data_IF_105805771403
#
_entry.id   IF_105805771403
#
_cell.length_a   1.000
_cell.length_b   1.000
_cell.length_c   1.000
_cell.angle_alpha   90.00
_cell.angle_beta   90.00
_cell.angle_gamma   90.00
#
_symmetry.space_group_name_H-M   'P 1'
#
loop_
_entity.id
_entity.type
_entity.pdbx_description
1 polymer ?
#
# COMPACT_ATOMS: atom_id res chain seq x y z
N UNK A 1 -3.89 0.26 11.13
CA UNK A 1 -2.83 0.10 11.09
C UNK A 1 -1.80 0.62 9.81
N UNK A 2 -1.29 1.35 9.63
CA UNK A 2 -0.65 2.21 8.29
C UNK A 2 -0.96 1.29 6.68
N UNK A 3 -0.40 0.00 6.80
CA UNK A 3 -0.86 -0.82 5.85
C UNK A 3 -1.89 -0.71 5.06
N UNK A 4 -2.74 -0.81 6.23
CA UNK A 4 -4.43 -1.15 6.05
C UNK A 4 -5.00 0.08 5.72
N UNK A 5 -4.50 1.48 5.93
CA UNK A 5 -4.91 2.49 5.65
C UNK A 5 -4.07 2.76 4.20
N UNK A 6 -3.15 2.61 3.77
CA UNK A 6 -2.38 2.68 2.60
C UNK A 6 -3.20 1.85 1.46
N UNK A 7 -3.65 0.53 1.90
CA UNK A 7 -4.34 -0.54 1.01
C UNK A 7 -5.84 0.94 0.89
N UNK A 8 -6.44 0.80 1.96
CA UNK A 8 -7.55 1.61 1.34
C UNK A 8 -7.47 2.89 0.80
N UNK A 9 -6.24 3.59 0.80
CA UNK A 9 -6.47 4.96 0.07
C UNK A 9 -6.12 4.34 -1.31
N UNK A 10 -5.43 3.43 -2.15
CA UNK A 10 -4.95 2.74 -3.28
C UNK A 10 -6.40 2.09 -3.55
N UNK A 11 -7.65 1.35 -2.90
CA UNK A 11 -9.11 1.50 -3.38
C UNK A 11 -9.64 2.23 -3.49
N UNK A 12 -9.46 3.68 -2.48
CA UNK A 12 -10.53 4.49 -3.13
C UNK A 12 -10.49 5.24 -4.31
N UNK A 13 -9.42 4.98 -5.20
CA UNK A 13 -9.19 5.48 -6.71
C UNK A 13 -9.05 4.51 -7.69
N UNK A 14 -10.35 4.65 -8.62
CA UNK A 14 -10.00 3.02 -9.25
C UNK A 14 -9.18 3.25 -10.45
N UNK A 15 -8.20 4.06 -10.59
CA UNK A 15 -7.17 4.37 -11.13
C UNK A 15 -5.75 4.29 -10.57
N UNK A 16 -5.54 4.46 -9.21
CA UNK A 16 -4.67 3.54 -7.96
C UNK A 16 -4.73 2.36 -8.22
N UNK A 17 -6.13 1.55 -8.09
CA UNK A 17 -6.31 0.24 -7.73
C UNK A 17 -6.06 -0.48 -9.41
N UNK A 18 -6.21 0.19 -10.24
CA UNK A 18 -5.59 -0.82 -11.60
C UNK A 18 -4.36 -0.28 -11.47
N UNK A 19 -3.92 0.53 -11.15
CA UNK A 19 -1.96 0.61 -11.38
C UNK A 19 -1.41 -0.97 -10.68
N UNK A 20 -1.88 -0.67 -9.18
CA UNK A 20 -1.45 -1.79 -7.99
C UNK A 20 -1.67 -2.81 -8.68
N UNK A 21 -2.88 -3.41 -9.12
CA UNK A 21 -3.35 -4.50 -9.76
C UNK A 21 -2.40 -4.77 -11.05
N UNK A 22 -1.62 -3.95 -12.00
CA UNK A 22 -1.30 -4.39 -12.66
C UNK A 22 0.51 -4.08 -12.49
N UNK A 23 0.64 -3.59 -11.67
CA UNK A 23 2.11 -3.65 -11.04
C UNK A 23 2.52 -5.16 -10.25
N UNK A 24 1.19 -5.59 -9.34
CA UNK A 24 1.42 -6.82 -8.14
C UNK A 24 1.14 -8.25 -9.57
N UNK A 25 0.28 -7.91 -10.15
CA UNK A 25 -0.67 -9.08 -11.22
C UNK A 25 -1.48 -10.01 -9.69
N UNK A 26 -2.04 -9.02 -8.89
CA UNK A 26 -2.56 -9.78 -7.59
C UNK A 26 -3.82 -9.22 -8.23
N UNK A 27 -5.05 -9.91 -8.47
CA UNK A 27 -6.61 -9.66 -8.36
C UNK A 27 -7.30 -9.09 -7.31
N UNK A 28 -8.58 -9.10 -7.25
CA UNK A 28 -9.35 -8.28 -6.33
C UNK A 28 -9.82 -9.63 -5.55
N UNK A 29 -10.04 -10.76 -6.46
CA UNK A 29 -10.31 -11.78 -5.40
C UNK A 29 -8.75 -12.52 -4.46
N UNK A 30 -7.99 -12.26 -4.72
CA UNK A 30 -7.08 -12.72 -4.27
C UNK A 30 -6.35 -11.80 -3.30
N UNK A 31 -7.04 -10.48 -3.38
CA UNK A 31 -6.50 -9.53 -2.39
C UNK A 31 -7.50 -9.91 -0.79
N UNK A 32 -8.47 -10.50 -1.42
CA UNK A 32 -9.87 -10.80 -0.12
C UNK A 32 -9.36 -11.67 0.62
N UNK A 33 -8.82 -12.98 0.17
CA UNK A 33 -8.08 -13.73 0.67
C UNK A 33 -6.32 -13.37 1.92
N UNK A 34 -5.88 -12.30 1.27
CA UNK A 34 -4.53 -12.23 1.75
C UNK A 34 -4.24 -10.78 2.62
N UNK A 35 -5.62 -9.69 2.15
CA UNK A 35 -5.75 -8.72 2.72
C UNK A 35 -5.04 -8.74 4.34
N UNK A 36 -4.98 -9.55 5.33
CA UNK A 36 -4.49 -9.08 6.58
C UNK A 36 -3.02 -10.11 6.50
N UNK A 37 -2.46 -10.64 5.57
CA UNK A 37 -1.51 -11.51 5.55
C UNK A 37 -0.11 -10.26 5.98
N UNK A 38 0.84 -10.63 6.53
CA UNK A 38 1.99 -9.29 6.53
C UNK A 38 2.60 -9.35 5.16
N UNK A 39 3.17 -10.40 4.79
CA UNK A 39 3.64 -10.97 3.29
C UNK A 39 3.05 -9.82 2.59
N UNK A 40 1.58 -9.63 2.47
CA UNK A 40 0.85 -8.92 1.62
C UNK A 40 0.99 -7.54 1.98
N UNK A 41 0.62 -6.98 2.72
CA UNK A 41 0.62 -5.95 3.37
C UNK A 41 1.94 -4.78 3.06
N UNK A 42 3.28 -5.75 3.81
CA UNK A 42 4.20 -5.72 3.23
C UNK A 42 4.57 -4.86 1.45
N UNK A 43 4.06 -5.84 1.13
CA UNK A 43 3.99 -5.63 -0.80
C UNK A 43 3.27 -4.31 -1.00
N UNK A 44 2.33 -4.15 0.02
CA UNK A 44 1.37 -3.00 -0.44
C UNK A 44 2.05 -1.21 -0.13
N UNK A 45 2.76 -1.94 1.15
CA UNK A 45 3.93 -0.60 1.45
C UNK A 45 4.51 -0.13 0.73
N UNK A 46 5.87 -1.73 -0.35
CA UNK A 46 6.81 -1.66 -0.70
C UNK A 46 6.48 -0.91 -2.46
N UNK A 47 4.89 -1.61 -2.82
CA UNK A 47 4.61 -0.49 -3.74
C UNK A 47 4.34 0.99 -3.73
N UNK A 48 3.84 1.28 -2.85
CA UNK A 48 3.83 2.56 -2.31
C UNK A 48 5.40 3.35 -2.66
N UNK A 49 5.96 2.57 -2.10
CA UNK A 49 7.68 3.59 -1.68
C UNK A 49 8.19 3.83 -3.35
N UNK A 50 7.73 2.71 -4.01
CA UNK A 50 8.28 2.70 -5.47
C UNK A 50 7.88 4.08 -6.48
N UNK A 51 6.57 4.45 -5.76
CA UNK A 51 5.76 5.63 -6.87
C UNK A 51 5.36 6.86 -6.05
N UNK A 52 6.49 7.59 -5.90
CA UNK A 52 7.05 9.13 -4.91
C UNK A 52 5.50 9.75 -4.74
N UNK A 53 4.68 9.76 -6.09
CA UNK A 53 3.75 10.35 -6.79
C UNK A 53 2.31 10.29 -5.04
N UNK A 54 2.23 8.51 -5.68
CA UNK A 54 1.70 8.31 -4.58
C UNK A 54 1.71 8.06 -3.08
N UNK A 55 3.32 7.66 -2.46
CA UNK A 55 3.27 7.98 -1.33
C UNK A 55 3.30 9.63 -0.83
N UNK A 56 3.64 10.59 -1.56
CA UNK A 56 3.21 11.72 -1.42
C UNK A 56 1.65 12.33 -0.61
N UNK A 57 1.05 11.51 -1.77
CA UNK A 57 -0.52 11.87 -2.12
C UNK A 57 -1.12 11.16 -0.56
N UNK A 58 -0.88 9.79 -0.42
CA UNK A 58 -1.04 9.12 0.92
C UNK A 58 -0.70 10.11 2.11
N UNK A 59 1.15 10.67 2.14
CA UNK A 59 1.24 11.27 3.95
C UNK A 59 0.30 12.09 3.86
N UNK A 60 0.30 12.88 2.79
CA UNK A 60 -0.98 14.14 3.08
C UNK A 60 -1.87 13.48 3.47
N UNK A 61 -2.71 13.15 2.63
CA UNK A 61 -3.88 12.29 2.89
C UNK A 61 -4.30 11.75 4.55
N UNK A 62 -3.22 10.78 4.69
CA UNK A 62 -2.96 10.68 6.48
C UNK A 62 -2.39 11.66 7.61
N UNK A 63 -1.69 12.23 6.99
CA UNK A 63 -1.23 13.56 8.04
C UNK A 63 0.05 13.06 8.49
N UNK A 64 0.52 12.23 8.01
CA UNK A 64 1.83 11.73 8.59
C UNK A 64 3.30 12.22 7.76
N UNK A 65 4.52 11.64 7.99
CA UNK A 65 5.43 11.62 7.64
C UNK A 65 5.81 10.64 6.40
N UNK A 66 6.57 10.50 5.15
CA UNK A 66 6.48 9.69 3.78
C UNK A 66 7.35 8.48 4.76
N UNK A 67 8.26 8.84 5.46
CA UNK A 67 9.41 7.90 6.13
C UNK A 67 8.85 7.44 7.30
N UNK A 68 7.20 7.32 7.77
CA UNK A 68 6.80 6.26 8.58
C UNK A 68 6.56 5.64 7.61
N UNK A 69 6.01 5.28 6.16
CA UNK A 69 5.51 4.20 5.75
C UNK A 69 7.01 3.27 5.45
N UNK A 70 8.16 3.68 5.03
CA UNK A 70 9.63 3.49 4.98
C UNK A 70 9.41 2.56 6.52
N UNK A 71 9.47 3.11 7.50
CA UNK A 71 9.60 2.07 9.07
C UNK A 71 8.39 1.42 8.84
N UNK A 72 7.55 1.66 8.56
CA UNK A 72 6.24 0.43 8.23
C UNK A 72 6.48 -1.05 8.08
N UNK A 73 7.43 -0.35 6.69
CA UNK A 73 7.57 -1.69 5.79
C UNK A 73 8.61 -2.89 6.07
N UNK A 74 9.70 -1.69 7.10
CA UNK A 74 10.74 -2.23 7.67
C UNK A 74 9.98 -3.89 8.45
N UNK A 75 9.04 -3.05 9.47
CA UNK A 75 8.87 -3.75 10.31
C UNK A 75 7.69 -5.06 9.64
N UNK A 76 7.15 -4.69 8.69
CA UNK A 76 6.31 -6.15 8.38
C UNK A 76 7.44 -6.99 7.85
N UNK A 77 8.07 -6.84 7.11
CA UNK A 77 9.09 -6.94 6.24
C UNK A 77 10.26 -7.92 7.22
N UNK A 78 10.31 -7.68 8.47
CA UNK A 78 11.09 -8.87 9.62
C UNK A 78 9.70 -9.87 10.38
#
# INVERSE_FOLDING_TARGET
>A
MLAIQALGFIAEDPQRLADFFAATGITAEQIRAVAAEPAFLAGVLEHMLGDESLLLAFAANAGIDPAEVARARGVLGT
#
